data_IF_519614660063
#
_entry.id   IF_519614660063
#
_cell.length_a   1.000
_cell.length_b   1.000
_cell.length_c   1.000
_cell.angle_alpha   90.00
_cell.angle_beta   90.00
_cell.angle_gamma   90.00
#
_symmetry.space_group_name_H-M   'P 1'
#
loop_
_entity.id
_entity.type
_entity.pdbx_description
1 polymer ?
#
# COMPACT_ATOMS: atom_id res chain seq x y z
N UNK A 1 -27.78 -10.34 -57.11
CA UNK A 1 -28.05 -9.35 -56.20
C UNK A 1 -28.53 -8.08 -56.97
N UNK A 2 -29.68 -8.16 -56.78
CA UNK A 2 -30.26 -6.64 -56.80
C UNK A 2 -30.21 -5.53 -56.21
N UNK A 3 -29.81 -4.69 -56.65
CA UNK A 3 -29.76 -2.98 -55.39
C UNK A 3 -30.54 -3.48 -54.14
N UNK A 4 -31.87 -3.81 -54.46
CA UNK A 4 -32.85 -4.14 -53.05
C UNK A 4 -33.04 -4.96 -52.52
N UNK A 5 -32.43 -6.18 -52.53
CA UNK A 5 -32.46 -7.03 -51.68
C UNK A 5 -31.96 -7.31 -50.20
N UNK A 6 -31.17 -6.54 -49.96
CA UNK A 6 -30.69 -5.98 -48.75
C UNK A 6 -31.22 -5.59 -47.77
N UNK A 7 -32.59 -4.55 -48.28
CA UNK A 7 -33.97 -3.39 -47.49
C UNK A 7 -34.33 -4.62 -46.34
N UNK A 8 -34.46 -3.94 -44.98
CA UNK A 8 -35.11 -4.52 -44.00
C UNK A 8 -36.67 -4.35 -44.23
N UNK A 9 -37.31 -4.62 -45.42
CA UNK A 9 -38.90 -5.29 -45.46
C UNK A 9 -39.28 -6.42 -44.38
N UNK A 10 -40.22 -6.38 -43.65
CA UNK A 10 -40.94 -6.97 -42.85
C UNK A 10 -41.85 -8.69 -43.27
N UNK A 11 -41.49 -10.10 -43.06
CA UNK A 11 -41.83 -10.67 -43.68
C UNK A 11 -44.02 -10.82 -44.46
N UNK A 12 -44.14 -9.96 -43.79
CA UNK A 12 -45.77 -9.44 -43.67
C UNK A 12 -45.81 -8.69 -44.97
N UNK A 13 -44.76 -7.56 -45.69
CA UNK A 13 -44.85 -7.41 -46.48
C UNK A 13 -43.57 -7.30 -47.57
N UNK A 14 -43.56 -8.89 -47.64
CA UNK A 14 -42.78 -9.26 -48.46
C UNK A 14 -43.33 -8.87 -50.39
N UNK A 15 -44.65 -8.47 -50.31
CA UNK A 15 -44.88 -8.11 -51.92
C UNK A 15 -44.05 -6.82 -51.89
N UNK A 16 -43.81 -6.04 -51.22
CA UNK A 16 -43.42 -4.72 -51.04
C UNK A 16 -41.89 -5.00 -52.20
N UNK A 17 -41.03 -6.24 -51.46
CA UNK A 17 -39.89 -6.66 -52.35
C UNK A 17 -40.29 -7.18 -54.23
N UNK A 18 -41.23 -7.54 -54.16
CA UNK A 18 -41.50 -8.18 -55.40
C UNK A 18 -42.15 -7.16 -56.42
N UNK A 19 -42.97 -6.07 -55.72
CA UNK A 19 -43.21 -4.80 -56.75
C UNK A 19 -41.90 -3.84 -56.64
N UNK A 20 -41.34 -3.79 -55.95
CA UNK A 20 -39.67 -2.91 -55.81
C UNK A 20 -38.95 -3.65 -57.29
N UNK A 21 -38.43 -5.26 -57.25
CA UNK A 21 -37.96 -5.67 -58.19
C UNK A 21 -38.71 -5.57 -59.73
N UNK A 22 -39.84 -5.04 -59.81
CA UNK A 22 -40.68 -5.07 -60.94
C UNK A 22 -40.61 -3.30 -61.32
N UNK A 23 -39.68 -2.61 -60.78
CA UNK A 23 -39.54 -1.27 -60.98
C UNK A 23 -37.95 -1.28 -61.67
N UNK A 24 -37.71 -0.78 -63.15
CA UNK A 24 -36.47 -0.57 -63.58
C UNK A 24 -35.54 -0.42 -62.80
N UNK A 25 -34.22 -1.10 -63.41
CA UNK A 25 -33.54 -0.36 -62.85
C UNK A 25 -32.72 1.08 -63.27
N UNK A 26 -33.56 1.00 -64.36
CA UNK A 26 -32.77 2.62 -65.11
C UNK A 26 -33.18 4.12 -64.16
N UNK A 27 -34.45 3.35 -63.11
CA UNK A 27 -34.78 4.47 -61.93
C UNK A 27 -33.13 4.43 -60.71
N UNK A 28 -32.90 3.65 -60.63
CA UNK A 28 -31.68 3.80 -59.31
C UNK A 28 -30.50 4.46 -60.10
N UNK A 29 -30.08 4.78 -61.30
CA UNK A 29 -29.21 5.73 -62.15
C UNK A 29 -28.59 6.46 -61.20
N UNK A 30 -27.32 6.09 -60.77
CA UNK A 30 -26.44 7.86 -60.36
C UNK A 30 -26.87 9.20 -61.14
N UNK A 31 -27.10 8.93 -62.30
CA UNK A 31 -27.08 10.10 -63.24
C UNK A 31 -28.65 9.42 -63.87
N UNK A 32 -29.70 10.23 -63.24
CA UNK A 32 -31.07 10.04 -63.42
C UNK A 32 -31.08 10.86 -64.49
N UNK A 33 -32.15 10.38 -66.05
CA UNK A 33 -32.47 11.09 -67.03
C UNK A 33 -33.96 11.21 -67.00
N UNK A 34 -34.75 12.19 -66.55
CA UNK A 34 -36.23 11.71 -66.85
C UNK A 34 -37.13 12.46 -68.08
N UNK A 35 -36.15 12.64 -68.89
CA UNK A 35 -36.63 12.95 -70.07
C UNK A 35 -37.37 12.05 -71.15
N UNK A 36 -36.38 10.62 -71.24
CA UNK A 36 -36.86 9.57 -71.80
C UNK A 36 -38.17 8.71 -71.07
N UNK A 37 -38.66 9.15 -69.65
CA UNK A 37 -39.56 8.66 -69.07
C UNK A 37 -40.89 9.57 -68.98
N UNK A 38 -40.38 10.59 -69.51
CA UNK A 38 -41.66 11.75 -69.18
C UNK A 38 -41.99 11.99 -70.84
N UNK A 39 -40.87 11.40 -72.04
CA UNK A 39 -41.77 11.51 -73.54
C UNK A 39 -42.16 9.92 -73.75
N UNK A 40 -42.06 8.88 -72.39
CA UNK A 40 -42.74 7.84 -72.87
C UNK A 40 -44.47 7.85 -72.64
N UNK A 41 -43.99 8.54 -71.34
CA UNK A 41 -45.70 8.43 -70.69
C UNK A 41 -46.36 9.66 -71.77
N UNK A 42 -45.66 10.86 -72.13
CA UNK A 42 -46.63 11.76 -73.07
C UNK A 42 -46.72 10.81 -74.78
N UNK A 43 -46.21 10.09 -75.12
CA UNK A 43 -46.18 9.59 -76.56
C UNK A 43 -46.81 8.09 -76.64
N UNK A 44 -47.01 7.41 -75.12
CA UNK A 44 -48.41 6.61 -75.20
C UNK A 44 -49.74 6.64 -75.62
N UNK A 45 -50.29 5.83 -76.05
CA UNK A 45 -51.58 5.78 -76.25
C UNK A 45 -53.15 6.00 -75.02
N UNK A 46 -52.52 5.68 -74.00
CA UNK A 46 -53.39 5.99 -73.11
C UNK A 46 -52.11 6.62 -71.67
N UNK A 47 -52.30 7.54 -71.73
CA UNK A 47 -51.37 8.71 -70.67
C UNK A 47 -51.46 8.44 -69.46
N UNK A 48 -52.74 8.42 -69.37
CA UNK A 48 -53.53 7.85 -68.00
C UNK A 48 -52.96 6.98 -67.44
N UNK A 49 -53.05 5.76 -67.77
CA UNK A 49 -52.58 4.84 -67.40
C UNK A 49 -50.99 4.67 -67.08
N UNK A 50 -50.11 4.99 -67.80
CA UNK A 50 -48.84 4.94 -67.73
C UNK A 50 -48.31 5.92 -66.77
N UNK A 51 -49.25 7.35 -66.03
CA UNK A 51 -48.97 8.04 -65.32
C UNK A 51 -49.73 7.61 -63.96
N UNK A 52 -50.69 6.53 -64.11
CA UNK A 52 -50.96 5.48 -63.06
C UNK A 52 -49.87 4.84 -62.38
N UNK A 53 -49.69 4.01 -63.31
CA UNK A 53 -48.56 3.13 -63.25
C UNK A 53 -47.48 3.53 -62.45
N UNK A 54 -46.69 5.26 -62.98
CA UNK A 54 -45.57 5.77 -62.27
C UNK A 54 -46.00 6.10 -60.56
N UNK A 55 -47.33 6.25 -60.69
CA UNK A 55 -47.89 6.83 -59.10
C UNK A 55 -47.89 5.37 -58.39
N UNK A 56 -48.52 4.38 -59.05
CA UNK A 56 -48.40 3.52 -57.85
C UNK A 56 -46.93 2.64 -57.57
N UNK A 57 -46.04 2.74 -58.61
CA UNK A 57 -44.43 2.78 -58.54
C UNK A 57 -43.93 3.90 -57.33
N UNK A 58 -44.27 5.00 -57.37
CA UNK A 58 -43.88 5.90 -55.98
C UNK A 58 -44.68 5.55 -55.07
N UNK A 59 -45.60 5.30 -54.98
CA UNK A 59 -46.49 5.05 -53.18
C UNK A 59 -45.48 3.72 -52.92
N UNK A 60 -45.50 2.47 -53.89
CA UNK A 60 -44.33 1.33 -53.18
C UNK A 60 -43.23 1.66 -52.73
N UNK A 61 -42.78 2.96 -53.38
CA UNK A 61 -41.14 2.78 -52.75
C UNK A 61 -41.21 4.12 -51.38
N UNK A 62 -42.11 4.60 -51.41
CA UNK A 62 -42.36 5.63 -50.48
C UNK A 62 -42.82 4.23 -48.71
N UNK A 63 -43.55 3.65 -49.16
CA UNK A 63 -43.96 2.27 -48.27
C UNK A 63 -42.59 1.68 -47.53
N UNK A 64 -41.72 1.40 -49.13
CA UNK A 64 -40.25 0.42 -48.53
C UNK A 64 -39.65 1.73 -47.79
N UNK A 65 -39.62 2.57 -48.32
CA UNK A 65 -38.78 4.04 -47.25
C UNK A 65 -39.52 3.80 -45.59
N UNK A 66 -40.38 4.30 -45.59
CA UNK A 66 -40.96 4.13 -44.57
C UNK A 66 -40.66 3.05 -43.51
N UNK A 67 -41.10 1.53 -44.16
CA UNK A 67 -40.24 0.07 -43.08
C UNK A 67 -38.55 0.73 -42.81
N UNK A 68 -37.82 0.82 -44.05
CA UNK A 68 -36.89 1.17 -43.54
C UNK A 68 -36.23 1.96 -42.85
N UNK A 69 -37.04 2.81 -42.08
CA UNK A 69 -36.93 4.05 -41.40
C UNK A 69 -37.12 3.40 -40.22
N UNK A 70 -38.46 3.19 -40.05
CA UNK A 70 -38.62 2.16 -38.87
C UNK A 70 -38.12 1.14 -38.34
N UNK A 71 -37.38 0.51 -39.20
CA UNK A 71 -36.77 -0.38 -38.77
C UNK A 71 -35.26 -0.18 -38.31
N UNK A 72 -34.58 0.93 -38.81
CA UNK A 72 -33.45 1.25 -38.34
C UNK A 72 -33.76 2.37 -37.49
N UNK A 73 -34.96 3.10 -37.11
CA UNK A 73 -35.28 4.42 -36.02
C UNK A 73 -34.80 3.68 -34.56
N UNK A 74 -35.34 2.19 -34.55
CA UNK A 74 -35.17 1.87 -32.64
C UNK A 74 -33.44 1.53 -32.65
N UNK A 75 -32.69 1.12 -33.90
CA UNK A 75 -31.76 0.42 -33.01
C UNK A 75 -31.01 1.62 -33.15
N UNK A 76 -31.15 2.88 -34.38
CA UNK A 76 -30.41 3.73 -34.32
C UNK A 76 -30.38 5.00 -32.74
N UNK A 77 -31.50 4.88 -32.29
CA UNK A 77 -32.01 5.68 -30.84
C UNK A 77 -31.06 4.98 -29.86
N UNK A 78 -31.50 3.40 -29.90
CA UNK A 78 -30.66 2.78 -29.09
C UNK A 78 -29.45 2.80 -29.09
N UNK A 79 -28.24 3.09 -30.00
CA UNK A 79 -26.92 3.38 -29.80
C UNK A 79 -26.53 4.60 -29.72
N UNK A 80 -27.44 5.37 -29.64
CA UNK A 80 -27.48 7.28 -29.38
C UNK A 80 -27.48 7.16 -27.95
N UNK A 81 -28.22 6.36 -27.31
CA UNK A 81 -28.68 6.32 -25.70
C UNK A 81 -27.42 5.54 -25.45
N UNK A 82 -26.89 4.43 -25.92
CA UNK A 82 -25.93 3.49 -25.02
C UNK A 82 -24.93 4.60 -25.13
N UNK A 83 -24.33 5.25 -26.27
CA UNK A 83 -23.16 6.02 -26.66
C UNK A 83 -23.01 6.92 -25.28
N UNK A 84 -24.29 7.80 -25.60
CA UNK A 84 -24.32 8.97 -24.29
C UNK A 84 -24.00 8.44 -22.98
N UNK A 85 -24.98 7.13 -22.74
CA UNK A 85 -24.54 6.46 -21.43
C UNK A 85 -23.05 6.48 -20.67
N UNK A 86 -22.03 5.84 -22.50
CA UNK A 86 -21.15 5.20 -21.62
C UNK A 86 -19.99 6.62 -21.98
N UNK A 87 -20.31 7.70 -22.45
CA UNK A 87 -19.44 8.79 -22.25
C UNK A 87 -19.52 9.58 -20.67
N UNK A 88 -21.07 9.62 -20.12
CA UNK A 88 -21.63 9.82 -18.68
C UNK A 88 -20.26 9.03 -18.06
N UNK A 89 -20.28 7.52 -17.80
CA UNK A 89 -20.01 7.14 -17.36
C UNK A 89 -18.37 6.79 -17.07
N UNK A 90 -17.58 7.29 -18.42
CA UNK A 90 -16.63 7.95 -18.56
C UNK A 90 -15.69 9.18 -17.99
N UNK A 91 -16.55 10.05 -18.46
CA UNK A 91 -16.39 11.11 -17.41
C UNK A 91 -16.63 10.63 -16.06
N UNK A 92 -17.41 10.41 -15.16
CA UNK A 92 -17.74 9.83 -14.06
C UNK A 92 -16.41 9.17 -13.64
N UNK A 93 -16.18 8.02 -14.22
CA UNK A 93 -14.93 7.63 -13.40
C UNK A 93 -13.56 8.80 -14.23
N UNK A 94 -13.31 9.12 -15.06
CA UNK A 94 -12.42 9.99 -14.76
C UNK A 94 -12.24 10.80 -13.91
N UNK A 95 -13.40 11.62 -13.21
CA UNK A 95 -13.62 12.42 -12.01
C UNK A 95 -13.56 11.52 -10.59
N UNK A 96 -13.68 10.37 -10.53
CA UNK A 96 -13.68 9.41 -9.84
C UNK A 96 -11.99 9.02 -9.61
N UNK A 97 -11.41 8.64 -10.67
CA UNK A 97 -9.82 8.74 -10.88
C UNK A 97 -9.24 9.76 -10.36
N UNK A 98 -9.75 10.55 -10.76
CA UNK A 98 -8.68 12.51 -10.32
C UNK A 98 -9.01 12.59 -8.63
N UNK A 99 -9.81 12.36 -8.18
CA UNK A 99 -9.95 11.95 -6.97
C UNK A 99 -9.72 10.93 -5.88
N UNK A 100 -9.66 10.32 -6.65
CA UNK A 100 -8.93 9.08 -5.74
C UNK A 100 -7.41 9.12 -5.66
N UNK A 101 -6.56 9.65 -6.53
CA UNK A 101 -5.66 10.18 -6.69
C UNK A 101 -5.14 11.00 -6.02
N UNK A 102 -5.93 12.02 -6.19
CA UNK A 102 -5.34 13.16 -4.72
C UNK A 102 -5.59 12.48 -3.53
N UNK A 103 -6.47 11.55 -3.08
CA UNK A 103 -6.66 11.05 -1.57
C UNK A 103 -5.53 10.13 -1.11
N UNK A 104 -5.16 9.74 -2.43
CA UNK A 104 -4.36 8.46 -2.27
C UNK A 104 -2.56 9.27 -2.12
N UNK A 105 -2.83 10.40 -2.33
CA UNK A 105 -1.35 11.39 -2.32
C UNK A 105 -1.47 12.03 -1.28
N UNK A 106 -2.85 12.18 -0.92
CA UNK A 106 -2.78 12.81 1.26
C UNK A 106 -2.65 11.75 1.96
N UNK A 107 -3.23 10.48 1.91
CA UNK A 107 -2.50 9.64 2.72
C UNK A 107 -1.40 9.11 2.54
N UNK A 108 -0.36 9.10 1.44
CA UNK A 108 0.53 8.78 1.08
C UNK A 108 2.05 9.70 1.84
N UNK A 109 1.38 11.13 2.01
CA UNK A 109 2.30 11.90 2.79
C UNK A 109 1.61 11.74 4.32
N UNK A 110 0.75 11.94 5.03
CA UNK A 110 0.27 11.64 6.11
C UNK A 110 1.02 10.34 6.99
N UNK A 111 1.00 9.53 5.78
CA UNK A 111 1.52 7.74 6.35
C UNK A 111 3.36 8.20 6.26
N UNK A 112 3.85 9.08 5.47
CA UNK A 112 5.29 9.53 5.76
C UNK A 112 5.65 10.25 6.65
N UNK A 113 4.87 11.01 6.83
CA UNK A 113 4.64 11.62 8.24
C UNK A 113 4.91 11.01 9.37
N UNK A 114 3.97 10.11 9.66
CA UNK A 114 3.94 9.40 10.76
C UNK A 114 5.07 8.20 10.86
N UNK A 115 5.23 7.97 9.35
CA UNK A 115 7.10 7.21 9.29
C UNK A 115 8.16 7.78 10.51
N UNK A 116 8.43 9.12 9.76
CA UNK A 116 9.13 10.07 10.27
C UNK A 116 9.17 10.05 11.75
N UNK A 117 8.02 10.53 12.32
CA UNK A 117 8.08 10.09 14.18
C UNK A 117 8.11 8.87 14.46
N UNK A 118 7.40 8.38 13.81
CA UNK A 118 8.16 7.01 14.66
C UNK A 118 9.42 6.28 15.11
N UNK A 119 10.22 6.76 13.49
CA UNK A 119 11.46 6.36 13.75
C UNK A 119 12.34 7.02 14.91
N UNK A 120 12.00 8.40 15.16
CA UNK A 120 12.51 9.32 16.01
C UNK A 120 12.00 8.79 17.47
N UNK A 121 10.64 7.94 17.70
CA UNK A 121 10.40 7.32 19.24
C UNK A 121 10.77 6.37 19.04
N UNK A 122 10.90 5.46 17.89
CA UNK A 122 12.09 3.98 17.78
C UNK A 122 13.50 4.35 18.40
N UNK A 123 14.33 5.60 17.90
CA UNK A 123 15.65 6.11 18.59
C UNK A 123 15.73 6.11 19.57
N UNK A 124 14.71 7.01 20.21
CA UNK A 124 14.63 7.56 21.97
C UNK A 124 14.11 6.19 22.13
N UNK A 125 13.19 5.82 22.09
CA UNK A 125 12.71 3.94 22.48
C UNK A 125 14.02 3.25 23.37
N UNK A 126 15.38 3.20 21.82
CA UNK A 126 16.22 2.29 21.97
C UNK A 126 17.87 3.18 23.02
N UNK A 127 17.63 4.50 23.30
CA UNK A 127 18.38 5.37 23.68
C UNK A 127 18.11 5.23 25.17
N UNK A 128 16.89 5.12 25.37
CA UNK A 128 16.28 5.05 26.77
C UNK A 128 16.42 3.92 27.61
N UNK A 129 16.68 2.43 26.87
CA UNK A 129 17.15 1.48 27.14
C UNK A 129 18.27 1.32 27.49
N UNK A 130 19.46 2.07 26.56
CA UNK A 130 20.48 2.01 26.80
C UNK A 130 20.81 2.69 28.47
N UNK A 131 20.44 3.93 28.40
CA UNK A 131 20.44 4.77 29.43
C UNK A 131 20.00 3.70 30.68
N UNK A 132 19.03 3.37 30.60
CA UNK A 132 18.15 2.50 31.83
C UNK A 132 19.53 1.49 32.03
N UNK A 133 20.12 0.72 31.26
CA UNK A 133 21.17 -0.50 31.44
C UNK A 133 22.22 0.21 32.19
N UNK A 134 22.86 1.48 31.41
CA UNK A 134 23.75 2.29 32.62
C UNK A 134 23.93 2.77 33.87
N UNK A 135 22.35 3.09 33.52
CA UNK A 135 21.82 3.36 35.58
C UNK A 135 21.79 2.68 36.11
N UNK A 136 21.02 1.11 35.73
CA UNK A 136 21.35 -0.45 36.46
C UNK A 136 22.82 -0.36 37.30
N UNK A 137 23.77 -0.49 36.05
CA UNK A 137 24.91 -0.63 36.18
C UNK A 137 25.90 -0.17 37.27
N UNK A 138 25.49 1.82 37.20
CA UNK A 138 25.82 1.94 38.16
C UNK A 138 25.44 2.13 39.25
N UNK A 139 23.69 1.83 39.57
CA UNK A 139 23.41 1.47 41.27
C UNK A 139 23.64 0.24 41.54
N UNK A 140 24.14 -0.80 40.50
CA UNK A 140 24.77 -1.65 41.23
C UNK A 140 26.12 -1.90 41.48
N UNK A 141 27.10 -0.63 41.34
CA UNK A 141 28.51 -0.91 41.27
C UNK A 141 28.64 -0.06 42.67
N UNK A 142 27.58 1.07 42.41
CA UNK A 142 27.45 2.10 44.43
C UNK A 142 27.17 1.45 45.18
N UNK A 143 26.49 0.49 44.94
CA UNK A 143 26.51 -0.78 46.49
C UNK A 143 27.06 -2.14 47.14
N UNK A 144 28.24 -1.49 45.56
CA UNK A 144 29.77 -2.65 46.59
C UNK A 144 30.63 -2.34 47.07
N UNK A 145 30.81 -1.82 47.54
CA UNK A 145 31.89 -0.79 49.13
C UNK A 145 30.84 -1.84 50.32
N UNK A 146 29.93 -1.41 50.12
CA UNK A 146 28.80 -1.95 51.72
C UNK A 146 28.89 -3.01 51.59
N UNK A 147 28.82 -4.23 50.62
CA UNK A 147 28.58 -5.23 50.38
C UNK A 147 30.14 -6.01 51.00
N UNK A 148 31.62 -5.31 50.27
CA UNK A 148 32.25 -5.78 50.64
C UNK A 148 32.93 -6.05 51.80
N UNK A 149 32.30 -4.34 52.63
CA UNK A 149 32.20 -4.48 54.29
C UNK A 149 31.40 -5.14 55.46
N UNK A 150 30.82 -5.72 54.62
CA UNK A 150 29.55 -6.57 54.87
C UNK A 150 30.21 -8.31 55.12
N UNK A 151 30.91 -8.63 53.85
CA UNK A 151 32.22 -10.03 53.55
C UNK A 151 33.35 -10.05 54.90
N UNK A 152 33.32 -9.02 54.86
CA UNK A 152 34.73 -8.61 55.77
C UNK A 152 33.96 -8.57 57.14
N UNK A 153 33.02 -8.30 57.52
CA UNK A 153 32.47 -8.49 58.60
C UNK A 153 32.20 -9.73 59.05
N UNK A 154 31.65 -10.92 58.12
CA UNK A 154 31.51 -11.89 58.25
C UNK A 154 32.28 -13.17 58.37
N UNK A 155 33.76 -12.71 57.93
CA UNK A 155 35.06 -13.42 58.28
C UNK A 155 35.28 -14.04 56.57
N UNK A 156 34.17 -13.63 55.25
CA UNK A 156 34.27 -14.27 54.31
C UNK A 156 35.22 -13.42 53.02
N UNK A 157 36.69 -13.84 53.64
CA UNK A 157 37.41 -13.01 52.88
C UNK A 157 37.46 -13.21 51.25
N UNK A 158 37.49 -14.42 50.86
CA UNK A 158 37.96 -14.85 49.67
C UNK A 158 36.88 -14.37 48.87
N UNK A 159 35.55 -14.09 49.42
CA UNK A 159 34.18 -13.65 48.93
C UNK A 159 34.28 -12.08 48.33
N UNK A 160 34.52 -11.33 49.38
CA UNK A 160 35.61 -9.85 49.75
C UNK A 160 35.72 -9.66 48.29
N UNK A 161 37.55 -10.64 48.14
CA UNK A 161 37.94 -10.02 47.05
C UNK A 161 37.85 -10.47 45.93
N UNK A 162 37.27 -11.07 45.59
CA UNK A 162 36.69 -11.86 44.33
C UNK A 162 35.52 -10.75 44.00
N UNK A 163 34.71 -10.37 44.79
CA UNK A 163 33.68 -9.18 44.61
C UNK A 163 34.71 -7.69 44.23
N UNK A 164 35.54 -7.73 45.07
CA UNK A 164 36.13 -6.27 44.99
C UNK A 164 36.90 -6.63 43.28
N UNK A 165 37.58 -7.28 43.12
CA UNK A 165 38.28 -7.45 41.69
C UNK A 165 37.37 -7.52 40.55
N UNK A 166 36.17 -8.01 40.87
CA UNK A 166 35.08 -8.08 39.53
C UNK A 166 35.20 -6.48 39.30
N UNK A 167 34.49 -6.06 40.72
CA UNK A 167 34.11 -5.02 40.29
C UNK A 167 34.99 -3.63 40.17
N UNK A 168 36.16 -3.59 40.74
CA UNK A 168 37.52 -3.10 39.91
C UNK A 168 37.20 -2.97 38.64
N UNK A 169 37.43 -4.10 37.86
CA UNK A 169 37.22 -4.30 36.10
C UNK A 169 36.08 -3.72 35.65
N UNK A 170 35.07 -3.58 36.17
CA UNK A 170 33.64 -3.30 35.70
C UNK A 170 33.65 -1.97 35.49
N UNK A 171 34.38 -1.10 36.90
CA UNK A 171 34.55 0.69 36.68
C UNK A 171 35.46 0.96 35.95
N UNK A 172 35.91 0.47 34.97
CA UNK A 172 37.50 0.11 33.85
C UNK A 172 36.62 0.30 32.42
N UNK A 173 35.32 -0.28 32.40
CA UNK A 173 34.46 -0.48 31.34
C UNK A 173 34.58 1.15 30.81
N UNK A 174 34.37 1.29 29.52
CA UNK A 174 34.64 2.80 28.59
C UNK A 174 33.18 3.39 29.43
N UNK A 175 31.93 2.84 29.43
CA UNK A 175 30.71 3.61 29.66
C UNK A 175 30.45 4.03 31.71
N UNK A 176 31.70 3.50 32.23
CA UNK A 176 31.26 4.01 33.61
C UNK A 176 32.61 4.41 34.22
N UNK A 177 33.68 4.25 33.30
CA UNK A 177 35.17 4.70 33.38
C UNK A 177 34.97 6.53 33.42
N UNK A 178 33.56 6.97 32.29
CA UNK A 178 34.17 8.62 32.24
C UNK A 178 32.95 9.08 33.52
N UNK A 179 32.35 8.21 34.11
CA UNK A 179 30.98 8.62 35.19
C UNK A 179 31.83 9.11 36.31
N UNK A 180 31.81 10.43 36.58
CA UNK A 180 32.47 11.21 37.53
C UNK A 180 31.56 11.21 39.15
N UNK A 181 30.74 10.85 39.03
CA UNK A 181 29.56 10.23 39.97
C UNK A 181 30.41 9.05 40.99
N UNK A 182 30.51 8.16 40.50
CA UNK A 182 31.64 6.98 40.69
C UNK A 182 32.79 6.97 41.39
N UNK A 183 33.39 8.13 41.46
CA UNK A 183 34.59 8.60 41.88
C UNK A 183 34.83 8.33 43.38
N UNK A 184 33.90 8.37 44.20
CA UNK A 184 34.05 8.15 45.22
C UNK A 184 34.16 6.54 46.12
N UNK A 185 33.07 6.12 44.97
CA UNK A 185 32.98 4.60 45.09
C UNK A 185 34.39 3.77 44.94
N UNK A 186 35.29 4.57 43.74
CA UNK A 186 36.79 4.05 42.88
C UNK A 186 37.57 4.46 44.29
N UNK A 187 37.41 5.47 44.99
CA UNK A 187 38.09 5.75 46.13
C UNK A 187 38.02 4.88 47.00
N UNK A 188 36.51 4.44 47.28
CA UNK A 188 36.67 3.66 48.29
C UNK A 188 36.34 2.24 48.19
N UNK A 189 36.53 1.89 46.96
CA UNK A 189 36.97 0.20 46.92
C UNK A 189 38.83 0.08 46.72
N UNK A 190 39.38 1.31 46.69
CA UNK A 190 40.75 1.78 46.33
C UNK A 190 41.53 0.91 48.60
N UNK A 191 40.60 2.00 49.26
CA UNK A 191 40.94 1.96 50.48
C UNK A 191 40.15 0.46 51.17
N UNK A 192 39.17 -0.57 50.54
CA UNK A 192 38.88 -1.70 50.76
C UNK A 192 39.67 -2.70 50.85
N UNK A 193 40.72 -2.69 49.66
CA UNK A 193 41.51 -3.36 49.14
C UNK A 193 42.67 -3.64 50.04
N UNK A 194 43.10 -2.04 50.78
CA UNK A 194 43.62 -1.99 51.88
C UNK A 194 43.12 -2.86 53.57
N UNK A 195 41.85 -2.21 53.70
CA UNK A 195 41.01 -3.02 54.75
C UNK A 195 41.18 -4.89 54.87
N UNK A 196 41.15 -5.27 53.81
CA UNK A 196 40.71 -6.19 53.64
C UNK A 196 41.92 -7.00 54.03
N UNK A 197 42.90 -6.66 53.47
CA UNK A 197 44.62 -7.14 53.35
C UNK A 197 45.07 -7.37 54.63
N UNK A 198 44.65 -6.05 55.38
CA UNK A 198 45.05 -5.92 56.71
C UNK A 198 43.95 -6.96 57.80
N UNK A 199 42.71 -7.17 57.54
CA UNK A 199 42.25 -7.89 57.88
C UNK A 199 42.31 -9.49 58.03
N UNK A 200 43.13 -9.68 56.76
CA UNK A 200 43.48 -10.91 56.54
C UNK A 200 44.99 -11.50 57.11
N UNK A 201 45.76 -10.52 56.97
CA UNK A 201 47.17 -10.55 57.93
C UNK A 201 46.65 -10.34 59.18
N UNK A 202 45.60 -9.96 60.03
CA UNK A 202 45.63 -10.05 61.73
C UNK A 202 44.91 -11.14 62.21
N UNK A 203 44.23 -11.78 61.10
CA UNK A 203 43.29 -12.99 61.69
C UNK A 203 44.52 -14.21 61.53
N UNK A 204 45.68 -14.21 60.69
CA UNK A 204 46.19 -15.20 60.25
C UNK A 204 47.47 -14.91 61.29
N UNK A 205 48.20 -13.84 61.76
CA UNK A 205 48.85 -13.75 62.93
C UNK A 205 48.34 -14.02 64.07
N UNK A 206 46.23 -13.96 64.21
CA UNK A 206 46.04 -14.64 65.56
C UNK A 206 46.22 -16.11 65.51
N UNK A 207 46.06 -16.47 64.21
CA UNK A 207 45.65 -18.45 63.83
C UNK A 207 47.09 -18.83 64.20
N UNK A 208 48.18 -17.84 63.80
CA UNK A 208 49.54 -18.83 63.76
C UNK A 208 50.23 -18.18 65.36
N UNK A 209 49.53 -17.15 65.85
CA UNK A 209 50.44 -16.94 67.25
C UNK A 209 49.34 -16.69 68.41
N UNK A 210 48.19 -16.89 68.27
CA UNK A 210 47.05 -16.61 69.29
C UNK A 210 46.21 -17.59 69.71
N UNK A 211 45.86 -18.25 68.71
CA UNK A 211 45.06 -19.93 68.80
C UNK A 211 45.18 -21.03 67.88
N UNK A 212 46.03 -21.45 67.49
CA UNK A 212 45.50 -22.22 66.60
C UNK A 212 44.72 -24.10 67.43
N UNK A 213 43.30 -24.29 66.74
CA UNK A 213 43.25 -25.89 67.01
C UNK A 213 43.91 -26.69 66.47
N UNK A 214 44.92 -25.84 65.42
CA UNK A 214 45.55 -27.07 64.72
C UNK A 214 47.30 -27.07 64.84
N UNK A 215 47.20 -26.08 66.41
CA UNK A 215 48.66 -25.91 66.74
C UNK A 215 49.05 -27.41 67.61
N UNK A 216 48.64 -28.32 67.10
CA UNK A 216 49.00 -29.96 67.32
C UNK A 216 49.86 -31.33 66.63
N UNK A 217 51.02 -30.16 66.15
CA UNK A 217 51.91 -30.81 65.69
C UNK A 217 53.30 -30.56 67.18
N UNK A 218 53.00 -30.74 68.45
CA UNK A 218 53.94 -31.29 68.91
C UNK A 218 54.68 -32.31 68.58
N UNK A 219 55.57 -33.18 67.78
CA UNK A 219 56.22 -33.14 67.57
C UNK A 219 57.40 -34.19 68.64
N UNK A 220 57.43 -35.03 70.05
CA UNK A 220 58.36 -35.51 70.36
C UNK A 220 59.17 -36.21 69.81
#
# INVERSE_FOLDING_TARGET
MGIFDGLPVPPDKAYLREELSRIDESWAAARFDSLPHVVHILTSKDREAEARVLKEQSDVVEDVVDEVVQSYHSGFNKAIQNYSQILRLFSESAESIASLKVDLAEAKKCLGTRNKQLHQLWYRSVTLRHIISLLDQIEGIAKVPARIEKLIAEKQFYAAVQLHARSSLMLEREGLQTVGALQDVRSELTKLRGVVFYKILEDLHAHLYNKGEYSCLKHV
#
